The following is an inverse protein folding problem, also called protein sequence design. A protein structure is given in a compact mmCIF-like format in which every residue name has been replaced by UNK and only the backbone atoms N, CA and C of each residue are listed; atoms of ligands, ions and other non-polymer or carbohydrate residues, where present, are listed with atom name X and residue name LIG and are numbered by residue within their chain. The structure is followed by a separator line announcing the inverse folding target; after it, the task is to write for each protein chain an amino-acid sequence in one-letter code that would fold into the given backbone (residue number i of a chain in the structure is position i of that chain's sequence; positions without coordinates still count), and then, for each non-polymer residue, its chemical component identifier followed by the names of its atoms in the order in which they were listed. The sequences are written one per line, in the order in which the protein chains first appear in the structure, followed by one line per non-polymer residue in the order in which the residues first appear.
data_IF_912491776302
#
_entry.id   IF_912491776302
#
_cell.length_a   1.000
_cell.length_b   1.000
_cell.length_c   1.000
_cell.angle_alpha   90.00
_cell.angle_beta   90.00
_cell.angle_gamma   90.00
#
_symmetry.space_group_name_H-M   'P 1'
#
loop_
_entity.id
_entity.type
_entity.pdbx_description
1 polymer ?
#
# COMPACT_ATOMS: atom_id res chain seq x y z
N UNK A 1 10.40 2.00 -15.95
CA UNK A 1 11.39 3.05 -16.15
C UNK A 1 12.62 2.51 -15.24
N UNK A 2 13.67 2.70 -15.16
CA UNK A 2 14.54 2.71 -14.10
C UNK A 2 15.31 4.01 -14.16
N UNK A 3 14.93 4.56 -13.07
CA UNK A 3 15.63 5.98 -12.32
C UNK A 3 17.06 5.87 -11.96
N UNK A 4 18.10 6.02 -12.26
CA UNK A 4 18.55 6.74 -11.49
C UNK A 4 19.12 7.48 -10.16
N UNK A 5 18.45 7.10 -8.89
CA UNK A 5 18.08 7.64 -7.82
C UNK A 5 19.14 8.59 -7.59
N UNK A 6 20.83 8.02 -7.32
CA UNK A 6 21.77 8.06 -6.86
C UNK A 6 22.98 9.27 -8.03
N UNK A 7 21.78 9.68 -8.90
CA UNK A 7 22.17 10.78 -9.82
C UNK A 7 21.82 11.75 -9.50
N UNK A 8 20.58 11.66 -8.95
CA UNK A 8 19.92 12.87 -8.74
C UNK A 8 20.02 13.61 -7.01
N UNK A 9 20.44 12.50 -6.16
CA UNK A 9 21.56 12.57 -4.82
C UNK A 9 22.55 12.97 -4.61
N UNK A 10 23.17 12.75 -6.30
CA UNK A 10 24.75 13.06 -6.34
C UNK A 10 25.35 14.32 -5.69
N UNK A 11 25.99 14.56 -4.93
CA UNK A 11 26.63 15.66 -4.48
C UNK A 11 25.67 16.61 -3.39
N UNK A 12 24.57 16.08 -3.03
CA UNK A 12 23.38 16.35 -2.00
C UNK A 12 24.54 16.16 -0.58
N UNK A 13 23.97 16.69 -0.04
CA UNK A 13 24.34 16.39 1.75
C UNK A 13 23.65 17.01 2.60
N UNK A 14 23.39 16.42 4.07
CA UNK A 14 22.54 16.98 4.85
C UNK A 14 23.58 17.33 5.75
N UNK A 15 23.18 18.90 6.33
CA UNK A 15 23.05 20.19 6.70
C UNK A 15 24.52 20.81 6.43
N UNK A 16 24.73 20.20 4.71
CA UNK A 16 25.83 20.83 4.32
C UNK A 16 27.08 19.88 4.15
N UNK A 17 27.56 19.15 4.99
CA UNK A 17 28.40 18.57 5.33
C UNK A 17 28.49 17.02 4.91
N UNK A 18 27.52 16.48 5.46
CA UNK A 18 27.21 14.76 5.52
C UNK A 18 26.62 14.29 4.12
N UNK A 19 27.90 13.70 3.53
CA UNK A 19 27.62 12.64 1.98
C UNK A 19 25.99 11.71 2.04
N UNK A 20 25.55 12.14 0.83
CA UNK A 20 24.27 10.67 0.66
C UNK A 20 24.91 9.92 0.32
N UNK A 21 24.76 8.81 1.00
CA UNK A 21 25.12 7.52 -0.04
C UNK A 21 23.79 6.57 -0.29
N UNK A 22 23.66 6.64 -1.48
CA UNK A 22 22.63 5.98 -2.20
C UNK A 22 22.46 4.78 -2.31
N UNK A 23 21.54 3.54 -2.20
CA UNK A 23 22.03 1.83 -2.40
C UNK A 23 20.42 2.20 -3.61
N UNK A 24 20.47 0.86 -4.42
CA UNK A 24 19.02 0.99 -5.05
C UNK A 24 18.72 -0.55 -5.48
N UNK A 25 17.21 -0.76 -5.27
CA UNK A 25 16.92 -2.28 -5.75
C UNK A 25 15.52 -2.63 -5.76
N UNK A 26 15.21 -3.14 -5.72
CA UNK A 26 13.47 -3.76 -6.38
C UNK A 26 13.19 -4.96 -5.19
N UNK A 27 12.18 -4.88 -4.56
CA UNK A 27 11.56 -5.47 -3.51
C UNK A 27 11.86 -7.02 -3.45
N UNK A 28 12.05 -6.90 -4.92
CA UNK A 28 12.23 -8.92 -5.46
C UNK A 28 13.71 -9.39 -4.97
N UNK A 29 14.52 -8.48 -4.37
CA UNK A 29 16.29 -8.75 -4.53
C UNK A 29 16.43 -8.38 -2.63
N UNK A 30 15.77 -7.95 -1.93
CA UNK A 30 15.70 -7.61 -1.03
C UNK A 30 15.22 -8.38 0.07
N UNK A 31 15.99 -8.69 0.93
CA UNK A 31 15.34 -9.43 2.43
C UNK A 31 15.91 -8.68 3.86
N UNK A 32 15.09 -9.15 4.67
CA UNK A 32 15.73 -8.40 5.90
C UNK A 32 15.65 -9.09 7.07
N UNK A 33 16.30 -8.92 8.46
CA UNK A 33 16.02 -9.71 10.20
C UNK A 33 16.48 -8.22 10.65
N UNK A 34 15.09 -7.87 11.81
CA UNK A 34 15.01 -6.90 12.57
C UNK A 34 14.38 -7.87 13.99
N UNK A 35 15.32 -6.88 15.04
CA UNK A 35 15.41 -7.96 15.96
C UNK A 35 14.73 -6.89 17.12
N UNK A 36 14.24 -6.76 18.31
CA UNK A 36 13.62 -6.03 18.52
C UNK A 36 14.51 -4.77 19.85
N UNK A 37 15.25 -5.11 19.86
CA UNK A 37 17.12 -4.37 20.65
C UNK A 37 17.55 -3.51 19.37
N UNK A 38 17.08 -3.21 18.28
CA UNK A 38 16.55 -1.70 17.17
C UNK A 38 18.10 -2.48 16.07
N UNK A 39 18.94 -3.68 16.94
CA UNK A 39 19.79 -4.14 15.38
C UNK A 39 18.77 -4.90 14.50
N UNK A 40 19.20 -4.74 13.38
CA UNK A 40 18.86 -5.30 11.79
C UNK A 40 20.02 -5.36 10.70
N UNK A 41 19.63 -5.99 9.95
CA UNK A 41 20.25 -5.78 8.17
C UNK A 41 18.99 -6.29 7.12
N UNK A 42 19.74 -5.56 5.89
CA UNK A 42 18.49 -5.63 5.28
C UNK A 42 19.74 -5.75 3.68
N UNK A 43 19.22 -6.96 3.36
CA UNK A 43 20.81 -8.07 2.61
C UNK A 43 20.14 -7.19 1.23
N UNK A 44 20.67 -7.59 0.30
CA UNK A 44 20.50 -6.93 -1.17
C UNK A 44 20.97 -8.01 -1.83
N UNK A 45 20.23 -8.64 -3.04
CA UNK A 45 20.85 -9.25 -4.11
C UNK A 45 21.23 -8.81 -5.15
N UNK A 46 22.31 -8.97 -5.81
CA UNK A 46 23.41 -8.13 -7.10
C UNK A 46 23.67 -9.02 -7.79
N UNK A 47 23.21 -8.77 -9.08
CA UNK A 47 24.33 -9.76 -10.07
C UNK A 47 25.88 -9.11 -10.51
N UNK A 48 26.51 -9.87 -10.25
CA UNK A 48 27.83 -9.03 -10.26
C UNK A 48 28.79 -10.31 -11.42
N UNK A 49 28.48 -9.77 -12.56
CA UNK A 49 29.58 -10.77 -13.66
C UNK A 49 28.69 -11.71 -13.65
N UNK A 50 27.37 -11.81 -14.22
CA UNK A 50 26.65 -13.39 -13.92
C UNK A 50 26.39 -13.70 -12.58
N UNK A 51 27.15 -13.37 -11.67
CA UNK A 51 27.45 -14.54 -9.94
C UNK A 51 26.39 -13.29 -9.32
N UNK A 52 25.04 -14.63 -8.74
CA UNK A 52 24.40 -13.36 -7.46
C UNK A 52 25.56 -13.41 -6.46
N UNK A 53 25.58 -11.93 -5.73
CA UNK A 53 26.09 -11.63 -4.47
C UNK A 53 24.81 -11.05 -3.93
N UNK A 54 25.17 -11.44 -2.46
CA UNK A 54 24.59 -10.63 -1.74
C UNK A 54 25.12 -9.93 -0.70
N UNK A 55 24.69 -8.80 -0.44
CA UNK A 55 25.34 -7.77 0.49
C UNK A 55 24.46 -6.89 1.29
N UNK A 56 24.63 -6.67 2.66
CA UNK A 56 24.00 -6.18 3.63
C UNK A 56 23.98 -5.01 4.18
N UNK A 57 22.98 -4.48 4.11
CA UNK A 57 22.75 -2.76 4.44
C UNK A 57 22.47 -2.51 5.61
N UNK A 58 22.59 -1.64 6.49
CA UNK A 58 22.01 -0.66 7.56
C UNK A 58 21.30 0.62 7.56
N UNK A 59 20.20 0.85 6.42
CA UNK A 59 19.59 1.79 5.83
C UNK A 59 19.30 2.98 7.18
N UNK A 60 19.72 4.29 7.05
CA UNK A 60 19.34 5.33 7.77
C UNK A 60 18.12 5.98 7.44
N UNK A 61 17.49 5.86 6.23
CA UNK A 61 16.10 6.32 5.67
C UNK A 61 15.94 5.25 4.36
N UNK A 62 14.46 5.12 4.04
CA UNK A 62 14.16 4.48 2.80
C UNK A 62 13.18 5.54 1.89
N UNK A 63 13.61 5.60 0.83
CA UNK A 63 12.34 6.02 -0.35
C UNK A 63 11.49 4.66 -1.16
N UNK A 64 10.14 4.54 -0.51
CA UNK A 64 9.88 3.72 -1.47
C UNK A 64 9.18 3.88 -2.97
N UNK A 65 9.68 3.35 -3.91
CA UNK A 65 9.00 3.84 -5.36
C UNK A 65 8.27 3.20 -5.76
N UNK A 66 8.14 1.62 -5.43
CA UNK A 66 7.65 0.64 -6.27
C UNK A 66 6.19 -0.16 -5.06
N UNK A 67 5.61 -1.10 -5.80
CA UNK A 67 4.31 -1.33 -5.34
C UNK A 67 4.48 -2.19 -4.43
N UNK A 68 4.27 -2.02 -2.82
CA UNK A 68 4.54 -3.26 -1.92
C UNK A 68 3.77 -4.51 -1.63
N UNK A 69 2.73 -4.69 -2.64
CA UNK A 69 2.26 -5.28 -2.45
C UNK A 69 1.31 -5.68 -4.35
N UNK A 70 0.98 -6.82 -4.87
CA UNK A 70 0.04 -7.17 -6.07
C UNK A 70 -0.41 -8.47 -5.67
N UNK A 71 -1.83 -8.80 -6.04
CA UNK A 71 -2.21 -9.70 -6.31
C UNK A 71 -1.88 -10.83 -7.24
N UNK A 72 -0.61 -10.30 -8.18
CA UNK A 72 -0.34 -11.11 -8.76
C UNK A 72 1.31 -12.03 -8.36
N UNK A 73 1.69 -13.10 -8.97
CA UNK A 73 2.12 -14.21 -8.11
C UNK A 73 3.83 -13.17 -8.30
N UNK A 74 4.28 -13.01 -6.74
CA UNK A 74 5.66 -12.33 -6.58
C UNK A 74 5.22 -11.23 -6.19
N UNK A 75 4.48 -10.91 -6.03
CA UNK A 75 4.08 -9.17 -5.86
C UNK A 75 3.69 -9.03 -4.22
N UNK A 76 3.67 -9.72 -3.28
CA UNK A 76 3.53 -9.41 -2.36
C UNK A 76 4.77 -9.43 -1.45
N UNK A 77 5.12 -7.99 -1.16
CA UNK A 77 6.34 -7.84 -0.44
C UNK A 77 5.79 -6.92 1.08
N UNK A 78 4.37 -7.31 1.40
CA UNK A 78 4.21 -6.77 2.80
C UNK A 78 5.26 -7.33 3.73
N UNK A 79 5.86 -8.44 3.51
CA UNK A 79 6.89 -8.68 4.87
C UNK A 79 7.78 -8.07 4.39
N UNK A 80 8.29 -7.00 4.04
CA UNK A 80 9.66 -6.44 3.77
C UNK A 80 9.23 -4.90 4.37
N UNK A 81 8.27 -4.28 4.33
CA UNK A 81 7.74 -3.12 4.54
C UNK A 81 6.68 -3.26 6.73
N UNK A 82 6.40 -4.52 6.96
CA UNK A 82 6.76 -4.65 8.02
C UNK A 82 7.78 -4.75 8.81
N UNK A 83 9.03 -5.18 8.49
CA UNK A 83 10.32 -5.62 9.17
C UNK A 83 11.15 -4.63 8.77
N UNK A 84 11.02 -3.39 7.63
CA UNK A 84 11.62 -1.70 7.86
C UNK A 84 10.68 -1.26 8.98
N UNK A 85 9.50 -1.42 9.51
CA UNK A 85 8.91 -0.96 9.91
C UNK A 85 9.19 -1.33 11.74
N UNK A 86 9.30 -2.72 11.95
CA UNK A 86 9.99 -3.40 12.83
C UNK A 86 11.24 -2.97 13.42
N UNK A 87 12.45 -2.57 12.00
CA UNK A 87 13.52 -2.02 12.22
C UNK A 87 13.60 -0.43 12.69
N UNK A 88 12.55 -0.16 13.01
CA UNK A 88 12.36 1.69 13.29
C UNK A 88 13.04 2.40 11.69
N UNK A 89 12.91 2.11 10.61
CA UNK A 89 13.37 2.55 9.77
C UNK A 89 12.60 3.57 8.93
N UNK A 90 13.24 4.91 9.17
CA UNK A 90 12.87 6.41 8.48
C UNK A 90 12.13 6.00 7.08
N UNK A 91 11.12 6.67 6.61
CA UNK A 91 10.97 6.54 5.33
C UNK A 91 9.80 7.28 4.47
N UNK A 92 9.57 7.57 3.09
CA UNK A 92 9.12 8.52 2.46
C UNK A 92 8.66 7.25 1.81
N UNK A 93 7.20 7.39 0.92
CA UNK A 93 6.29 7.53 2.13
C UNK A 93 6.22 6.94 3.54
N UNK A 94 5.96 7.12 4.63
CA UNK A 94 5.78 6.77 6.20
C UNK A 94 5.54 5.21 5.57
N UNK A 95 6.08 3.79 6.35
CA UNK A 95 5.80 2.67 6.18
C UNK A 95 4.59 2.09 7.02
N UNK A 96 4.15 2.94 7.30
CA UNK A 96 2.36 3.09 8.07
C UNK A 96 1.64 3.25 7.20
N UNK A 97 2.15 4.05 6.26
CA UNK A 97 1.20 4.51 4.50
C UNK A 97 1.01 3.77 3.98
N UNK A 98 2.52 2.94 3.79
CA UNK A 98 2.53 2.04 2.38
C UNK A 98 2.11 0.60 3.34
N UNK A 99 2.01 0.69 4.00
CA UNK A 99 1.13 -0.86 4.67
C UNK A 99 -0.20 -0.54 4.51
N UNK A 100 -0.75 0.19 4.53
CA UNK A 100 -2.43 0.61 4.56
C UNK A 100 -2.57 1.38 3.17
N UNK A 101 -1.90 1.56 2.29
CA UNK A 101 -1.61 1.71 0.98
C UNK A 101 -2.23 0.35 -0.20
N UNK A 102 -1.55 -0.92 0.54
CA UNK A 102 -1.71 -2.24 0.08
C UNK A 102 -3.01 -2.89 -0.16
N UNK A 103 -4.38 -2.26 0.02
CA UNK A 103 -5.38 -2.77 -0.35
C UNK A 103 -6.31 -1.21 -1.04
N UNK A 104 -7.09 -1.35 -2.21
CA UNK A 104 -7.10 -0.32 -3.05
C UNK A 104 -8.91 0.04 -2.49
N UNK A 105 -8.98 -1.01 -2.05
CA UNK A 105 -10.36 -0.42 -1.11
C UNK A 105 -10.57 0.29 0.09
N UNK A 106 -9.45 0.05 0.80
CA UNK A 106 -9.48 -0.07 1.88
C UNK A 106 -8.50 1.98 1.52
N UNK A 107 -7.87 1.99 0.97
CA UNK A 107 -7.40 3.56 0.33
C UNK A 107 -8.94 4.35 0.10
N UNK A 108 -9.65 3.96 -0.77
CA UNK A 108 -10.83 4.18 -1.34
C UNK A 108 -11.64 4.91 -0.52
N UNK A 109 -12.13 3.83 1.02
CA UNK A 109 -12.71 4.09 1.90
C UNK A 109 -12.29 5.65 2.83
N UNK A 110 -10.78 5.40 2.84
CA UNK A 110 -10.39 7.15 3.17
C UNK A 110 -10.96 8.29 2.39
N UNK A 111 -11.38 8.54 1.17
CA UNK A 111 -12.06 9.24 0.24
C UNK A 111 -13.21 9.13 0.45
N UNK A 112 -13.97 7.98 0.63
CA UNK A 112 -15.47 8.03 1.09
C UNK A 112 -15.96 8.68 2.22
N UNK A 113 -14.61 8.85 3.15
CA UNK A 113 -15.25 9.84 4.68
C UNK A 113 -14.72 11.04 4.05
N UNK A 114 -13.77 11.41 3.55
CA UNK A 114 -13.22 12.84 2.95
C UNK A 114 -14.92 13.05 2.13
N UNK A 115 -15.65 12.52 1.16
CA UNK A 115 -16.86 13.11 0.24
C UNK A 115 -17.60 13.01 1.16
N UNK A 116 -18.13 12.32 2.01
CA UNK A 116 -19.07 12.69 3.49
C UNK A 116 -19.13 13.97 4.06
N UNK A 117 -17.45 14.33 4.52
CA UNK A 117 -17.40 15.36 5.20
C UNK A 117 -17.74 17.04 4.12
N UNK A 118 -17.32 16.91 3.25
CA UNK A 118 -16.91 17.87 2.13
C UNK A 118 -17.94 18.03 1.44
N UNK A 119 -18.63 17.46 0.99
CA UNK A 119 -19.68 17.47 0.44
C UNK A 119 -19.38 16.84 -1.47
N UNK A 120 -19.90 16.56 -2.35
CA UNK A 120 -19.87 15.99 -4.00
C UNK A 120 -19.70 17.60 -4.99
N UNK A 121 -19.83 18.49 -4.24
CA UNK A 121 -19.33 19.97 -4.81
C UNK A 121 -18.07 19.99 -4.74
N UNK A 122 -17.15 20.16 -3.61
CA UNK A 122 -16.12 19.83 -2.98
C UNK A 122 -15.17 18.78 -3.33
N UNK A 123 -15.47 17.79 -3.28
CA UNK A 123 -14.98 16.43 -3.52
C UNK A 123 -15.99 15.18 -3.98
N UNK A 124 -15.54 15.55 -5.66
CA UNK A 124 -16.43 14.84 -6.27
C UNK A 124 -16.46 13.25 -6.84
N UNK A 125 -16.30 12.61 -5.78
CA UNK A 125 -15.61 11.02 -5.93
C UNK A 125 -16.64 10.54 -6.27
N UNK A 126 -16.14 9.23 -7.62
CA UNK A 126 -16.76 8.39 -8.34
C UNK A 126 -17.60 7.38 -7.58
N UNK A 127 -18.83 7.61 -7.87
CA UNK A 127 -20.19 6.04 -7.00
C UNK A 127 -19.50 5.07 -7.52
N UNK A 128 -18.95 4.62 -6.57
CA UNK A 128 -18.30 2.94 -6.34
C UNK A 128 -19.29 2.19 -5.72
N UNK A 129 -19.59 0.72 -5.39
CA UNK A 129 -19.93 -0.14 -4.93
C UNK A 129 -18.39 -1.15 -4.58
N UNK A 130 -18.03 -1.44 -3.02
CA UNK A 130 -17.46 -2.53 -2.70
C UNK A 130 -18.26 -3.68 -2.59
N UNK A 131 -17.80 -4.74 -3.20
CA UNK A 131 -17.89 -5.89 -2.90
C UNK A 131 -17.03 -7.21 -2.28
N UNK A 132 -16.72 -7.66 -0.65
CA UNK A 132 -16.48 -8.59 -0.05
C UNK A 132 -15.73 -9.44 -0.96
N UNK A 133 -16.55 -10.49 -1.73
CA UNK A 133 -16.41 -11.34 -2.47
C UNK A 133 -17.56 -11.42 -3.82
N UNK A 134 -17.92 -12.66 -4.69
CA UNK A 134 -18.34 -12.44 -5.92
C UNK A 134 -19.65 -12.72 -5.22
N UNK A 135 -19.89 -12.95 -4.01
CA UNK A 135 -21.59 -13.72 -3.89
C UNK A 135 -22.25 -12.42 -4.04
N UNK A 136 -22.25 -11.74 -2.92
CA UNK A 136 -22.31 -10.09 -2.94
C UNK A 136 -22.94 -9.53 -4.68
N UNK A 137 -22.02 -9.88 -5.85
CA UNK A 137 -22.25 -9.04 -6.94
C UNK A 137 -23.66 -10.13 -7.81
N UNK A 138 -24.92 -9.65 -7.55
CA UNK A 138 -25.99 -9.73 -7.98
C UNK A 138 -25.84 -9.13 -9.29
N UNK A 139 -26.00 -10.01 -10.33
CA UNK A 139 -26.28 -10.37 -11.56
C UNK A 139 -27.74 -9.46 -12.21
N UNK A 140 -27.51 -8.98 -13.25
CA UNK A 140 -29.25 -8.11 -13.51
C UNK A 140 -30.15 -9.49 -13.90
N UNK A 141 -29.49 -10.58 -14.41
CA UNK A 141 -30.38 -12.15 -14.73
C UNK A 141 -30.81 -12.66 -13.60
N UNK A 142 -30.34 -12.13 -12.26
CA UNK A 142 -31.03 -12.68 -10.97
C UNK A 142 -32.39 -12.08 -10.63
N UNK A 143 -32.36 -10.66 -11.18
CA UNK A 143 -33.46 -10.02 -10.83
C UNK A 143 -34.74 -10.36 -11.42
N UNK A 144 -34.61 -11.38 -12.74
CA UNK A 144 -35.49 -12.11 -13.39
C UNK A 144 -36.58 -13.31 -12.98
N UNK A 145 -35.57 -13.70 -11.69
CA UNK A 145 -35.99 -15.41 -10.93
C UNK A 145 -36.39 -14.93 -9.63
N UNK A 146 -36.03 -13.35 -8.99
CA UNK A 146 -36.68 -13.20 -8.02
C UNK A 146 -38.34 -12.51 -8.01
N UNK A 147 -38.62 -13.57 -7.99
CA UNK A 147 -40.31 -13.00 -7.54
C UNK A 147 -40.71 -12.02 -6.86
N UNK A 148 -39.93 -11.55 -6.14
CA UNK A 148 -39.87 -10.79 -5.22
C UNK A 148 -38.85 -8.90 -5.07
N UNK A 149 -39.56 -8.28 -6.07
CA UNK A 149 -38.95 -6.78 -5.78
C UNK A 149 -39.06 -6.45 -4.14
N UNK A 150 -39.62 -7.17 -3.53
CA UNK A 150 -39.34 -6.21 -1.89
C UNK A 150 -38.33 -6.99 -1.43
N UNK A 151 -37.74 -7.78 -1.48
CA UNK A 151 -36.52 -8.46 -1.33
C UNK A 151 -35.28 -7.55 -1.44
N UNK A 152 -35.32 -6.89 -2.71
CA UNK A 152 -34.30 -6.12 -3.68
C UNK A 152 -34.27 -4.71 -2.50
N UNK A 153 -35.33 -4.12 -2.69
CA UNK A 153 -35.79 -2.99 -1.70
C UNK A 153 -35.41 -2.96 -0.46
N UNK A 154 -35.95 -3.76 0.53
CA UNK A 154 -36.18 -4.34 1.44
C UNK A 154 -34.12 -4.31 2.07
N UNK A 155 -33.10 -4.98 0.87
CA UNK A 155 -31.98 -5.32 1.40
C UNK A 155 -30.97 -3.58 0.89
N UNK A 156 -31.79 -2.82 -0.26
CA UNK A 156 -31.13 -1.42 -0.35
C UNK A 156 -31.58 -0.37 0.80
N UNK A 157 -33.06 -0.58 1.59
CA UNK A 157 -33.46 0.06 2.15
C UNK A 157 -32.45 -0.21 3.80
N UNK A 158 -32.13 -1.88 3.91
CA UNK A 158 -31.49 -1.97 5.40
C UNK A 158 -30.04 -1.25 5.42
N UNK A 159 -29.32 -0.92 3.87
CA UNK A 159 -27.95 -0.31 3.87
C UNK A 159 -28.20 1.32 4.06
N UNK A 160 -29.25 1.62 3.70
CA UNK A 160 -29.72 3.04 4.32
C UNK A 160 -30.28 3.33 5.51
N UNK A 161 -30.55 2.51 6.31
CA UNK A 161 -30.82 2.52 7.66
C UNK A 161 -30.23 1.98 8.72
N UNK A 162 -29.07 1.58 8.58
CA UNK A 162 -27.75 1.04 9.36
C UNK A 162 -27.01 2.50 9.17
N UNK A 163 -27.08 3.84 8.91
CA UNK A 163 -26.29 4.90 8.71
C UNK A 163 -27.27 5.68 10.00
N UNK A 164 -27.76 5.13 10.75
CA UNK A 164 -28.26 6.11 12.23
C UNK A 164 -27.22 5.99 13.32
N UNK A 165 -26.64 7.35 13.64
CA UNK A 165 -25.91 7.68 14.05
C UNK A 165 -26.43 7.14 15.44
N UNK A 166 -25.64 6.08 16.31
CA UNK A 166 -25.88 5.94 17.70
C UNK A 166 -24.53 6.87 18.94
N UNK A 167 -24.52 7.56 19.42
CA UNK A 167 -23.97 8.27 20.28
C UNK A 167 -22.46 7.58 20.43
#
# INVERSE_FOLDING_TARGET
MCYEEAKYFKGKKLHGELDIKVEQAEFCDLNLVAHANGNFSVDMEVIRNGIKVVRSLKPDFVLIRQHAYSMARGGDHRGIVIGLQYAGVPSVNTLHSVYNFCDKPWVFAQMVRLQRKLGPEEFPLIDQTYYPNHKEMVSWTDVGKAEDLSDYVLRLAHSEFSGSFNN
#
